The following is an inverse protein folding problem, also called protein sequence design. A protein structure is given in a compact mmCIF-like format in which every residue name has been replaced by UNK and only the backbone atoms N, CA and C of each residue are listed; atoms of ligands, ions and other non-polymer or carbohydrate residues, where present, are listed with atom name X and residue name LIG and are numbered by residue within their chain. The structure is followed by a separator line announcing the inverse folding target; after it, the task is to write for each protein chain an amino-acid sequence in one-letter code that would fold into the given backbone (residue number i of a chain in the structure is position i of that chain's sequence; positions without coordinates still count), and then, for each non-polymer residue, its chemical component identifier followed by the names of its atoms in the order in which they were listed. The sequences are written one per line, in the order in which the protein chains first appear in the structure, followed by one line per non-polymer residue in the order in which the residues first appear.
data_IF_421410442848
#
_entry.id   IF_421410442848
#
_cell.length_a   1.000
_cell.length_b   1.000
_cell.length_c   1.000
_cell.angle_alpha   90.00
_cell.angle_beta   90.00
_cell.angle_gamma   90.00
#
_symmetry.space_group_name_H-M   'P 1'
#
loop_
_entity.id
_entity.type
_entity.pdbx_description
1 polymer ?
#
# COMPACT_ATOMS: atom_id res chain seq x y z
N UNK A 1 6.96 1.33 -3.94
CA UNK A 1 5.64 0.97 -3.85
C UNK A 1 4.81 2.20 -3.17
N UNK A 2 3.44 2.10 -3.72
CA UNK A 2 2.80 2.99 -3.47
C UNK A 2 0.99 2.15 -2.96
N UNK A 3 0.85 2.36 -1.79
CA UNK A 3 -0.09 1.57 -1.06
C UNK A 3 -1.27 2.49 -1.11
N UNK A 4 -2.80 2.12 -1.86
CA UNK A 4 -4.00 2.73 -1.62
C UNK A 4 -4.66 2.89 0.16
N UNK A 5 -5.58 3.95 0.28
CA UNK A 5 -5.61 4.04 1.17
C UNK A 5 -6.95 4.59 1.37
N UNK A 6 -8.41 3.26 1.28
CA UNK A 6 -9.43 4.15 0.58
C UNK A 6 -10.33 3.95 2.41
N UNK A 7 -11.83 4.59 2.12
CA UNK A 7 -12.51 4.69 2.96
C UNK A 7 -13.69 3.27 2.87
N UNK A 8 -13.57 2.43 1.80
CA UNK A 8 -14.61 1.37 1.14
C UNK A 8 -13.18 0.27 1.08
N UNK A 9 -13.91 -0.71 1.63
CA UNK A 9 -13.31 -2.44 1.39
C UNK A 9 -14.16 -2.99 0.36
N UNK A 10 -14.41 -2.32 -0.84
CA UNK A 10 -15.20 -3.06 -1.54
C UNK A 10 -14.18 -3.53 -2.89
N UNK A 11 -14.29 -4.77 -2.93
CA UNK A 11 -13.40 -5.41 -4.15
C UNK A 11 -13.25 -4.55 -5.36
N UNK A 12 -13.96 -4.06 -6.04
CA UNK A 12 -14.14 -2.70 -6.68
C UNK A 12 -13.75 -1.77 -6.52
N UNK A 13 -13.28 -1.38 -5.32
CA UNK A 13 -12.23 -0.04 -5.22
C UNK A 13 -10.79 -0.70 -5.07
N UNK A 14 -10.37 -1.72 -4.31
CA UNK A 14 -9.06 -2.63 -4.31
C UNK A 14 -8.92 -2.70 -5.51
N UNK A 15 -9.98 -3.69 -7.09
CA UNK A 15 -9.28 -3.81 -8.22
C UNK A 15 -8.97 -2.41 -9.28
N UNK A 16 -10.09 -1.61 -8.62
CA UNK A 16 -9.49 0.34 -9.64
C UNK A 16 -8.17 0.17 -8.92
N UNK A 17 -7.77 0.41 -7.92
CA UNK A 17 -6.63 1.00 -7.79
C UNK A 17 -5.48 -0.55 -8.32
N UNK A 18 -5.55 -1.35 -8.11
CA UNK A 18 -4.38 -2.48 -8.53
C UNK A 18 -4.50 -1.77 -9.77
N UNK A 19 -5.56 -1.90 -11.30
CA UNK A 19 -5.68 -1.85 -12.07
C UNK A 19 -4.71 -0.24 -12.56
N UNK A 20 -4.78 0.78 -11.82
CA UNK A 20 -3.92 2.05 -12.22
C UNK A 20 -2.70 1.70 -12.06
N UNK A 21 -2.01 0.82 -11.32
CA UNK A 21 -0.32 0.70 -11.22
C UNK A 21 -0.11 0.62 -9.36
N UNK A 22 -1.37 0.80 -7.93
CA UNK A 22 -0.78 0.66 -7.24
C UNK A 22 -0.78 -0.59 -6.78
N UNK A 23 0.31 -0.24 -5.70
CA UNK A 23 1.38 -1.88 -5.68
C UNK A 23 0.46 -2.65 -4.50
N UNK A 24 -0.15 -1.73 -3.79
CA UNK A 24 -1.03 -2.66 -2.56
C UNK A 24 -2.35 -1.93 -2.09
N UNK A 25 -3.03 -2.33 -1.05
CA UNK A 25 -3.91 -1.70 -0.75
C UNK A 25 -4.73 -1.89 0.71
N UNK A 26 -4.86 -0.76 1.57
CA UNK A 26 -5.36 -0.87 2.98
C UNK A 26 -6.89 0.18 2.96
N UNK A 27 -7.99 -0.54 4.03
CA UNK A 27 -8.72 0.36 4.10
C UNK A 27 -8.91 1.22 5.77
N UNK A 28 -9.61 1.93 5.89
CA UNK A 28 -9.80 2.68 6.83
C UNK A 28 -11.01 2.64 8.09
N UNK A 29 -10.86 2.88 8.90
CA UNK A 29 -9.51 2.78 9.82
C UNK A 29 -8.77 1.85 9.69
N UNK A 30 -7.63 2.52 9.54
CA UNK A 30 -6.57 1.08 9.15
C UNK A 30 -6.00 0.53 10.49
N UNK A 31 -5.74 -0.67 10.54
CA UNK A 31 -5.21 -1.01 11.35
C UNK A 31 -3.80 -1.55 11.45
N UNK A 32 -3.38 -1.22 12.93
CA UNK A 32 -2.07 -0.85 12.58
C UNK A 32 -0.67 -2.10 12.49
N UNK A 33 -1.47 -3.42 12.65
CA UNK A 33 -0.78 -4.30 12.44
C UNK A 33 -0.82 -4.49 10.92
N UNK A 34 -1.33 -4.01 10.27
CA UNK A 34 -1.94 -4.38 9.05
C UNK A 34 -1.03 -3.62 8.07
N UNK A 35 -1.20 -2.12 8.40
CA UNK A 35 -0.23 -0.97 8.09
C UNK A 35 1.49 -1.56 8.12
N UNK A 36 1.85 -1.98 9.27
CA UNK A 36 2.93 -2.62 9.81
C UNK A 36 3.50 -3.17 8.88
N UNK A 37 2.25 -4.32 8.35
CA UNK A 37 2.78 -5.90 7.77
C UNK A 37 3.13 -5.22 5.82
N UNK A 38 2.10 -3.87 5.99
CA UNK A 38 2.17 -3.69 4.25
C UNK A 38 3.42 -3.04 4.34
N UNK A 39 4.06 -1.88 5.15
CA UNK A 39 5.16 -1.23 5.04
C UNK A 39 6.10 -2.35 5.00
N UNK A 40 6.46 -3.58 6.13
CA UNK A 40 7.63 -4.27 5.86
C UNK A 40 7.80 -5.14 5.20
N UNK A 41 6.82 -5.87 4.47
CA UNK A 41 6.84 -6.27 3.19
C UNK A 41 7.20 -5.51 2.15
N UNK A 42 6.93 -4.22 1.72
CA UNK A 42 7.63 -3.20 0.86
C UNK A 42 8.36 -2.49 1.14
N UNK A 43 9.32 -2.31 2.10
CA UNK A 43 10.00 -1.86 2.41
C UNK A 43 11.61 -2.82 2.20
N UNK A 44 11.52 -3.77 2.69
CA UNK A 44 12.40 -5.14 2.59
C UNK A 44 12.70 -5.46 1.00
N UNK A 45 11.81 -5.45 0.53
CA UNK A 45 11.48 -5.58 -1.02
C UNK A 45 12.25 -4.38 -2.32
N UNK A 46 12.39 -3.57 -1.68
CA UNK A 46 12.16 -2.07 -2.06
C UNK A 46 13.09 -1.00 -1.62
N UNK A 47 15.00 -1.23 -0.75
CA UNK A 47 15.47 0.03 -0.38
C UNK A 47 15.68 0.81 -1.42
N UNK A 48 14.67 1.37 -1.36
CA UNK A 48 14.92 2.75 -2.26
C UNK A 48 15.96 3.51 -1.18
N UNK A 49 17.37 3.77 -2.45
CA UNK A 49 18.47 4.29 -2.37
C UNK A 49 18.57 5.96 -2.47
N UNK A 50 17.97 6.84 -1.59
CA UNK A 50 17.99 7.89 -1.40
C UNK A 50 18.99 8.52 -2.75
N UNK A 51 19.43 9.12 -3.79
CA UNK A 51 19.76 9.35 -3.85
C UNK A 51 20.67 10.58 -2.96
N UNK A 52 21.78 10.68 -2.49
CA UNK A 52 22.23 11.92 -1.76
C UNK A 52 21.86 13.27 -2.39
N UNK A 53 21.10 14.10 -2.50
CA UNK A 53 21.77 15.45 -2.95
C UNK A 53 22.72 16.42 -2.60
#
# INVERSE_FOLDING_TARGET
PIIALTAGASTSDRDRCLVVGMDDFLTKPVNGDELRSSLEHWLVAHPRAVPNA
#
